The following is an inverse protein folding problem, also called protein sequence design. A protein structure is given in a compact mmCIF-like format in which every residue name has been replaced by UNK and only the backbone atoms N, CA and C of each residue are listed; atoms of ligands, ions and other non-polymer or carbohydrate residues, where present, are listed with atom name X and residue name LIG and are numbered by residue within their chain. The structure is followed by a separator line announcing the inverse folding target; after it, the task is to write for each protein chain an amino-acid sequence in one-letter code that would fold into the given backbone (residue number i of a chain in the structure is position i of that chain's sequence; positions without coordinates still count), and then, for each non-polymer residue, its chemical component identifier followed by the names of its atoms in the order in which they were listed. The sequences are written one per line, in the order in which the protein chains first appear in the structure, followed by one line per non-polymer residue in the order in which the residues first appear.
data_IF_009134378449
#
_entry.id   IF_009134378449
#
_cell.length_a   1.000
_cell.length_b   1.000
_cell.length_c   1.000
_cell.angle_alpha   90.00
_cell.angle_beta   90.00
_cell.angle_gamma   90.00
#
_symmetry.space_group_name_H-M   'P 1'
#
loop_
_entity.id
_entity.type
_entity.pdbx_description
1 polymer ?
#
# COMPACT_ATOMS: atom_id res chain seq x y z
N UNK A 1 -9.79 7.65 14.97
CA UNK A 1 -8.10 7.17 15.10
C UNK A 1 -8.58 5.59 14.79
N UNK A 2 -9.35 4.58 15.18
CA UNK A 2 -9.37 2.82 14.64
C UNK A 2 -9.26 2.72 12.65
N UNK A 3 -9.64 3.74 11.92
CA UNK A 3 -9.69 3.35 10.60
C UNK A 3 -7.94 3.61 9.91
N UNK A 4 -6.97 4.64 10.88
CA UNK A 4 -5.51 4.80 10.52
C UNK A 4 -4.81 3.68 11.16
N UNK A 5 -5.27 3.15 12.42
CA UNK A 5 -4.38 2.13 13.16
C UNK A 5 -4.00 1.24 12.21
N UNK A 6 -4.99 0.26 11.47
CA UNK A 6 -5.03 -1.00 10.85
C UNK A 6 -3.83 -0.64 9.92
N UNK A 7 -3.93 0.18 8.34
CA UNK A 7 -2.88 0.02 7.47
C UNK A 7 -1.87 0.79 8.02
N UNK A 8 -1.88 1.42 9.16
CA UNK A 8 -0.52 2.14 9.83
C UNK A 8 0.55 0.78 10.31
N UNK A 9 -0.09 0.52 11.09
CA UNK A 9 0.86 -0.76 11.81
C UNK A 9 1.16 -1.73 10.87
N UNK A 10 0.06 -2.28 9.89
CA UNK A 10 0.65 -3.12 8.82
C UNK A 10 1.57 -2.26 8.34
N UNK A 11 1.49 -1.46 7.29
CA UNK A 11 2.72 -0.46 6.57
C UNK A 11 3.67 -0.44 7.49
N UNK A 12 3.50 0.02 8.58
CA UNK A 12 4.98 -0.46 9.49
C UNK A 12 5.91 -1.47 9.79
N UNK A 13 5.19 -2.98 10.14
CA UNK A 13 5.39 -4.02 10.68
C UNK A 13 5.90 -4.84 9.25
N UNK A 14 4.96 -4.64 7.81
CA UNK A 14 5.88 -5.29 6.43
C UNK A 14 6.59 -4.39 6.15
N UNK A 15 6.64 -3.34 6.11
CA UNK A 15 8.17 -2.96 5.48
C UNK A 15 9.28 -2.54 6.45
N UNK A 16 9.13 -2.45 7.73
CA UNK A 16 10.74 -3.10 8.17
C UNK A 16 10.95 -4.60 7.92
N UNK A 17 9.69 -5.59 8.15
CA UNK A 17 10.54 -6.79 7.95
C UNK A 17 10.94 -7.10 6.36
N UNK A 18 10.39 -6.00 5.28
CA UNK A 18 10.84 -5.74 3.83
C UNK A 18 12.43 -5.62 4.21
N UNK A 19 12.63 -4.43 4.89
CA UNK A 19 14.05 -3.54 5.02
C UNK A 19 14.78 -5.20 5.56
N UNK A 20 14.31 -5.47 6.51
CA UNK A 20 15.15 -6.26 6.78
C UNK A 20 15.52 -7.47 6.20
N UNK A 21 14.33 -8.25 5.37
CA UNK A 21 15.11 -9.35 4.58
C UNK A 21 15.77 -8.84 3.06
N UNK A 22 15.74 -7.85 3.19
CA UNK A 22 16.49 -6.91 2.16
C UNK A 22 17.97 -6.34 2.26
N UNK A 23 18.11 -6.15 3.47
CA UNK A 23 19.68 -5.63 4.21
C UNK A 23 19.98 -7.54 4.69
N UNK A 24 19.92 -8.56 4.69
CA UNK A 24 20.36 -9.76 4.51
C UNK A 24 20.26 -10.51 3.69
N UNK A 25 19.60 -10.23 2.45
CA UNK A 25 19.74 -10.57 0.95
C UNK A 25 20.80 -10.33 0.64
N UNK A 26 21.48 -11.98 0.25
CA UNK A 26 22.61 -12.46 -0.71
C UNK A 26 22.69 -11.62 -2.14
N UNK A 27 21.27 -12.18 -2.55
CA UNK A 27 20.97 -11.76 -4.20
C UNK A 27 19.91 -10.35 -4.19
N UNK A 28 20.38 -9.92 -5.34
CA UNK A 28 19.54 -9.05 -5.73
C UNK A 28 18.32 -8.86 -5.92
N UNK A 29 16.74 -7.98 -5.89
CA UNK A 29 15.56 -8.02 -5.60
C UNK A 29 15.17 -8.58 -7.17
N UNK A 30 15.82 -8.27 -8.27
CA UNK A 30 15.92 -8.83 -9.33
C UNK A 30 16.19 -10.34 -9.65
N UNK A 31 17.05 -10.34 -8.89
CA UNK A 31 17.67 -11.86 -9.16
C UNK A 31 16.66 -13.46 -8.23
N UNK A 32 16.27 -12.31 -7.18
CA UNK A 32 15.09 -12.94 -6.29
C UNK A 32 13.77 -13.27 -7.00
N UNK A 33 13.60 -12.12 -7.50
CA UNK A 33 12.34 -12.28 -8.55
C UNK A 33 12.56 -13.35 -10.25
N UNK A 34 13.63 -13.11 -10.58
CA UNK A 34 13.80 -14.60 -11.72
C UNK A 34 13.70 -15.87 -10.75
N UNK A 35 14.39 -16.40 -9.89
CA UNK A 35 14.06 -16.94 -9.02
C UNK A 35 13.48 -17.90 -8.94
N UNK A 36 12.02 -16.80 -8.30
CA UNK A 36 10.50 -17.46 -7.92
C UNK A 36 9.87 -17.57 -9.43
N UNK A 37 10.35 -16.81 -10.57
CA UNK A 37 9.85 -17.14 -12.19
C UNK A 37 10.59 -18.63 -12.44
N UNK A 38 11.55 -18.72 -12.51
CA UNK A 38 12.04 -19.98 -12.75
C UNK A 38 11.31 -21.56 -12.16
N UNK A 39 10.41 -21.75 -10.99
CA UNK A 39 9.83 -22.36 -10.87
C UNK A 39 8.26 -22.41 -11.02
N UNK A 40 7.49 -22.74 -11.32
CA UNK A 40 5.90 -22.39 -12.08
C UNK A 40 4.83 -22.58 -10.71
N UNK A 41 5.35 -23.05 -9.06
CA UNK A 41 4.82 -22.98 -8.23
C UNK A 41 4.87 -21.81 -7.97
N UNK A 42 6.16 -21.49 -7.80
CA UNK A 42 6.55 -20.01 -7.24
C UNK A 42 6.20 -18.89 -8.36
N UNK A 43 6.03 -18.90 -9.40
CA UNK A 43 5.80 -18.39 -10.03
C UNK A 43 4.45 -17.88 -10.58
N UNK A 44 3.20 -18.97 -10.45
CA UNK A 44 1.88 -18.38 -10.09
C UNK A 44 1.53 -17.96 -8.89
N UNK A 45 1.90 -17.51 -7.86
CA UNK A 45 2.29 -17.04 -6.83
C UNK A 45 2.86 -15.80 -7.13
N UNK A 46 3.88 -15.36 -7.92
CA UNK A 46 4.14 -13.99 -8.60
C UNK A 46 2.90 -12.96 -9.49
N UNK A 47 2.90 -13.84 -10.29
CA UNK A 47 1.59 -13.77 -10.86
C UNK A 47 0.50 -12.97 -10.36
N UNK A 48 -0.22 -13.80 -9.57
CA UNK A 48 -1.49 -13.59 -8.56
C UNK A 48 -1.22 -12.35 -7.93
N UNK A 49 -0.34 -11.88 -7.48
CA UNK A 49 -0.07 -11.09 -6.45
C UNK A 49 0.43 -9.30 -7.69
N UNK A 50 1.13 -9.66 -8.46
CA UNK A 50 0.79 -8.86 -9.76
C UNK A 50 -0.48 -8.45 -10.24
N UNK A 51 -1.77 -9.42 -10.60
CA UNK A 51 -2.96 -9.65 -10.98
C UNK A 51 -3.65 -8.44 -9.79
N UNK A 52 -3.31 -8.76 -8.09
CA UNK A 52 -4.47 -8.12 -7.59
C UNK A 52 -3.20 -6.67 -7.06
N UNK A 53 -1.96 -6.67 -6.90
CA UNK A 53 -1.76 -5.42 -7.57
C UNK A 53 -1.95 -4.63 -8.32
N UNK A 54 -2.07 -5.08 -10.04
CA UNK A 54 -2.74 -3.93 -11.05
C UNK A 54 -4.42 -3.97 -10.51
N UNK A 55 -4.95 -4.37 -10.14
CA UNK A 55 -6.53 -4.18 -9.32
C UNK A 55 -6.63 -2.82 -8.61
N UNK A 56 -5.46 -3.21 -7.34
CA UNK A 56 -5.27 -2.32 -6.20
C UNK A 56 -4.67 -0.93 -6.66
N UNK A 57 -3.96 -0.71 -8.04
CA UNK A 57 -3.77 0.37 -9.03
C UNK A 57 -5.15 1.02 -9.39
N UNK A 58 -5.99 0.52 -10.44
CA UNK A 58 -6.87 0.53 -10.63
C UNK A 58 -7.47 0.81 -9.36
N UNK A 59 -8.12 0.23 -8.42
CA UNK A 59 -8.72 0.72 -7.23
C UNK A 59 -8.44 2.19 -6.53
N UNK A 60 -6.96 2.22 -6.98
CA UNK A 60 -6.35 3.92 -6.11
C UNK A 60 -6.56 4.88 -7.20
N UNK A 61 -6.68 4.37 -8.20
CA UNK A 61 -6.69 5.37 -9.15
C UNK A 61 -8.25 5.55 -9.22
N UNK A 62 -9.13 5.07 -9.13
CA UNK A 62 -10.97 5.07 -9.01
C UNK A 62 -11.29 6.02 -7.42
N UNK A 63 -10.46 5.81 -6.71
CA UNK A 63 -10.73 6.22 -5.04
C UNK A 63 -9.90 7.15 -5.04
N UNK A 64 -8.66 7.21 -5.72
CA UNK A 64 -8.27 9.04 -5.80
C UNK A 64 -9.17 10.03 -6.66
N UNK A 65 -9.39 9.92 -7.87
CA UNK A 65 -10.12 10.43 -8.92
C UNK A 65 -11.48 10.85 -8.14
N UNK A 66 -12.36 9.98 -7.25
CA UNK A 66 -13.65 10.59 -6.61
C UNK A 66 -13.28 11.43 -5.26
N UNK A 67 -11.98 11.59 -4.93
CA UNK A 67 -11.36 12.31 -4.19
C UNK A 67 -10.93 13.58 -4.80
N UNK A 68 -10.85 14.13 -5.94
CA UNK A 68 -10.62 14.91 -6.39
C UNK A 68 -8.88 15.04 -6.90
N UNK A 69 -8.31 13.61 -6.48
CA UNK A 69 -7.04 13.81 -6.32
C UNK A 69 -6.48 13.64 -8.05
N UNK A 70 -5.37 14.25 -8.33
CA UNK A 70 -4.82 14.15 -9.40
C UNK A 70 -3.88 13.13 -10.00
N UNK A 71 -3.61 12.30 -10.62
CA UNK A 71 -2.50 11.13 -11.63
C UNK A 71 -1.42 11.32 -11.04
N UNK A 72 -0.60 12.76 -10.92
CA UNK A 72 0.42 12.81 -10.16
C UNK A 72 0.73 12.45 -8.66
N UNK A 73 -0.38 12.72 -7.77
CA UNK A 73 -0.51 12.19 -6.34
C UNK A 73 -0.44 10.81 -6.51
N UNK A 74 -0.96 10.04 -7.50
CA UNK A 74 -0.88 8.45 -7.78
C UNK A 74 0.40 8.14 -7.85
N UNK A 75 0.93 8.51 -8.67
CA UNK A 75 2.53 8.06 -8.76
C UNK A 75 3.07 7.39 -7.91
N UNK A 76 3.45 8.08 -7.19
CA UNK A 76 4.60 7.55 -5.84
C UNK A 76 3.79 6.04 -5.44
N UNK A 77 2.62 5.93 -5.46
CA UNK A 77 2.09 4.90 -4.52
C UNK A 77 2.06 3.49 -5.82
N UNK A 78 2.10 4.10 -6.98
CA UNK A 78 2.27 2.97 -8.36
C UNK A 78 3.75 2.85 -8.08
N UNK A 79 4.50 3.63 -8.26
CA UNK A 79 5.86 3.29 -8.28
C UNK A 79 6.34 1.82 -6.86
N UNK A 80 5.89 2.27 -6.17
CA UNK A 80 5.98 1.59 -4.43
C UNK A 80 5.71 0.26 -4.54
N UNK A 81 4.03 0.26 -5.20
CA UNK A 81 3.56 -0.86 -5.83
C UNK A 81 4.10 -1.86 -6.56
N UNK A 82 4.63 -1.58 -7.79
CA UNK A 82 5.42 -2.09 -8.63
C UNK A 82 6.99 -2.67 -7.92
N UNK A 83 7.38 -1.98 -7.04
CA UNK A 83 8.52 -2.56 -6.56
C UNK A 83 8.41 -3.74 -4.95
N UNK A 84 7.03 -3.21 -4.42
CA UNK A 84 7.00 -3.71 -3.43
C UNK A 84 5.39 -4.34 -3.04
N UNK A 85 4.63 -4.08 -3.74
CA UNK A 85 3.35 -4.86 -4.03
C UNK A 85 2.57 -4.23 -3.15
N UNK A 86 2.15 -4.61 -1.91
CA UNK A 86 1.29 -4.69 -1.51
C UNK A 86 1.90 -2.84 -0.28
N UNK A 87 3.24 -2.36 -0.26
CA UNK A 87 3.91 -1.47 0.11
C UNK A 87 2.61 -0.19 -0.13
N UNK A 88 2.75 -0.01 -1.56
CA UNK A 88 2.03 1.37 -2.02
C UNK A 88 0.52 1.04 -1.60
N UNK A 89 -0.23 0.25 -2.08
CA UNK A 89 -1.53 0.48 -1.38
C UNK A 89 -1.82 1.09 -0.11
N UNK A 90 -0.90 0.19 0.97
CA UNK A 90 -0.91 0.38 2.34
C UNK A 90 -0.77 1.75 2.91
N UNK A 91 0.67 2.49 1.92
CA UNK A 91 0.39 3.79 2.39
C UNK A 91 -0.24 4.66 1.77
N UNK A 92 -0.93 3.98 0.66
CA UNK A 92 -2.38 5.14 -0.03
C UNK A 92 -3.36 5.11 0.92
N UNK A 93 -3.76 4.35 1.86
CA UNK A 93 -4.68 4.05 2.81
C UNK A 93 -4.36 4.35 3.89
N UNK A 94 -3.37 4.40 4.48
CA UNK A 94 -2.84 5.74 5.61
C UNK A 94 -2.98 6.72 5.26
N UNK A 95 -2.42 7.26 4.25
CA UNK A 95 -2.76 8.98 3.67
C UNK A 95 -3.81 9.39 3.89
N UNK A 96 -5.15 8.43 3.24
CA UNK A 96 -6.26 8.50 3.11
C UNK A 96 -7.02 8.27 4.56
N UNK A 97 -6.62 7.49 5.67
CA UNK A 97 -7.48 7.60 6.75
C UNK A 97 -6.78 9.12 7.69
N UNK A 98 -6.05 10.04 7.40
CA UNK A 98 -5.68 10.93 7.83
C UNK A 98 -6.65 12.06 8.09
N UNK A 99 -7.04 12.48 9.04
CA UNK A 99 -7.80 13.74 9.19
C UNK A 99 -7.56 15.18 8.25
N UNK A 100 -8.37 15.67 7.74
CA UNK A 100 -8.25 16.82 6.76
C UNK A 100 -8.19 18.14 7.51
N UNK A 101 -7.03 18.53 8.03
CA UNK A 101 -7.14 19.89 8.88
C UNK A 101 -7.88 20.94 8.56
N UNK A 102 -8.90 21.16 7.54
CA UNK A 102 -9.72 21.54 7.20
C UNK A 102 -10.94 21.44 7.91
N UNK A 103 -11.60 20.69 8.32
CA UNK A 103 -12.51 20.37 9.55
C UNK A 103 -12.43 20.79 11.06
N UNK A 104 -12.48 21.86 11.42
CA UNK A 104 -12.72 22.55 13.14
C UNK A 104 -13.64 21.78 13.85
N UNK A 105 -14.91 21.23 13.02
CA UNK A 105 -16.18 20.42 13.53
C UNK A 105 -16.41 18.85 13.82
N UNK A 106 -15.17 18.40 14.02
CA UNK A 106 -15.28 16.65 13.39
C UNK A 106 -15.22 16.25 14.83
N UNK A 107 -15.34 17.07 16.37
CA UNK A 107 -15.08 16.25 17.18
C UNK A 107 -16.06 16.66 17.80
N UNK A 108 -17.12 17.39 17.72
CA UNK A 108 -18.36 17.80 18.46
C UNK A 108 -19.19 16.65 18.41
N UNK A 109 -19.27 15.80 17.25
CA UNK A 109 -20.12 15.23 16.95
C UNK A 109 -20.21 13.72 17.63
N UNK A 110 -19.34 13.38 17.95
CA UNK A 110 -18.89 11.73 18.29
C UNK A 110 -18.93 11.99 19.76
N UNK A 111 -19.63 12.82 20.48
CA UNK A 111 -19.97 12.87 22.15
C UNK A 111 -21.26 12.65 22.20
N UNK A 112 -22.10 13.10 21.12
CA UNK A 112 -23.79 13.02 21.34
C UNK A 112 -24.60 11.95 20.94
N UNK A 113 -23.83 10.24 20.97
CA UNK A 113 -24.30 9.61 20.71
C UNK A 113 -23.69 8.14 21.63
N UNK A 114 -23.46 8.59 22.84
CA UNK A 114 -23.73 6.91 24.00
C UNK A 114 -25.18 6.87 24.35
#
# INVERSE_FOLDING_TARGET
MKKLALPLITLLAFSAYTLYVMLHAEHSLLQFGMQLMSRPDTAQVVIDLYILAALACVWMYRDGRARGKSLLYLLPFFALTLVFVSVGPLLYLVLRALPNPASPYSDAASGARQ
#
